data_IF_193248891473
#
_entry.id   IF_193248891473
#
_cell.length_a   1.000
_cell.length_b   1.000
_cell.length_c   1.000
_cell.angle_alpha   90.00
_cell.angle_beta   90.00
_cell.angle_gamma   90.00
#
_symmetry.space_group_name_H-M   'P 1'
#
loop_
_entity.id
_entity.type
_entity.pdbx_description
1 polymer ?
#
# COMPACT_ATOMS: atom_id res chain seq x y z
N UNK A 1 -1.86 -5.73 24.43
CA UNK A 1 -1.75 -4.78 23.67
C UNK A 1 -0.48 -5.84 22.26
N UNK A 2 -1.46 -5.85 21.10
CA UNK A 2 -0.10 -6.69 20.22
C UNK A 2 0.10 -6.06 19.71
N UNK A 3 1.33 -4.94 19.44
CA UNK A 3 1.41 -4.31 18.52
C UNK A 3 2.19 -5.20 17.16
N UNK A 4 2.17 -5.11 16.44
CA UNK A 4 2.33 -5.94 15.28
C UNK A 4 3.89 -6.18 15.32
N UNK A 5 3.66 -7.54 15.63
CA UNK A 5 5.28 -8.41 14.78
C UNK A 5 5.87 -8.57 14.38
N UNK A 6 5.70 -7.35 12.63
CA UNK A 6 6.44 -8.01 11.44
C UNK A 6 7.46 -6.46 11.27
N UNK A 7 8.48 -7.40 11.51
CA UNK A 7 9.53 -6.64 10.53
C UNK A 7 9.22 -6.21 9.16
N UNK A 8 9.64 -4.73 8.82
CA UNK A 8 9.86 -3.70 8.36
C UNK A 8 10.80 -4.44 7.16
N UNK A 9 11.61 -4.89 7.15
CA UNK A 9 12.41 -5.02 6.33
C UNK A 9 12.34 -6.30 5.67
N UNK A 10 11.45 -7.11 6.06
CA UNK A 10 11.26 -8.73 5.63
C UNK A 10 9.64 -8.63 5.14
N UNK A 11 9.29 -7.95 5.33
CA UNK A 11 8.14 -7.09 4.76
C UNK A 11 8.40 -6.59 2.92
N UNK A 12 9.21 -5.68 3.19
CA UNK A 12 9.49 -5.42 1.95
C UNK A 12 10.79 -6.44 0.93
N UNK A 13 11.13 -6.98 1.49
CA UNK A 13 11.64 -8.21 0.61
C UNK A 13 10.62 -8.98 0.34
N UNK A 14 9.85 -9.43 0.61
CA UNK A 14 9.14 -10.34 0.55
C UNK A 14 7.72 -9.60 -1.04
N UNK A 15 7.48 -8.07 -0.62
CA UNK A 15 6.70 -7.08 -1.72
C UNK A 15 8.00 -7.52 -3.17
N UNK A 16 9.24 -7.15 -3.06
CA UNK A 16 10.13 -7.27 -4.13
C UNK A 16 10.46 -8.54 -4.45
N UNK A 17 10.25 -9.66 -3.66
CA UNK A 17 10.27 -11.21 -4.58
C UNK A 17 8.80 -11.80 -4.72
N UNK A 18 7.82 -10.63 -4.94
CA UNK A 18 6.62 -11.58 -5.25
C UNK A 18 6.28 -12.39 -4.75
N UNK A 19 6.73 -12.47 -3.34
CA UNK A 19 6.06 -13.38 -2.16
C UNK A 19 4.87 -13.08 -1.66
N UNK A 20 4.80 -11.87 -1.77
CA UNK A 20 3.58 -11.07 -0.85
C UNK A 20 2.35 -10.65 -2.54
N UNK A 21 1.40 -11.43 -1.93
CA UNK A 21 0.54 -11.15 -3.18
C UNK A 21 -0.17 -9.50 -3.05
N UNK A 22 0.51 -8.99 -4.09
CA UNK A 22 0.33 -7.40 -4.57
C UNK A 22 -0.32 -6.96 -5.59
N UNK A 23 -1.33 -7.39 -6.48
CA UNK A 23 -1.57 -7.29 -7.86
C UNK A 23 -1.56 -6.33 -8.43
N UNK A 24 -1.60 -4.98 -7.96
CA UNK A 24 -1.03 -3.51 -8.64
C UNK A 24 0.15 -2.95 -7.65
N UNK A 25 0.99 -3.13 -8.12
CA UNK A 25 2.44 -2.46 -7.17
C UNK A 25 2.58 -0.76 -8.64
N UNK A 26 2.42 0.18 -7.94
CA UNK A 26 2.56 1.71 -7.95
C UNK A 26 4.01 2.00 -7.61
N UNK A 27 4.97 2.13 -9.23
CA UNK A 27 6.40 3.02 -8.01
C UNK A 27 6.18 4.70 -8.80
N UNK A 28 6.18 5.29 -8.09
CA UNK A 28 6.02 6.72 -8.33
C UNK A 28 7.75 6.91 -7.98
N UNK A 29 7.96 8.08 -9.07
CA UNK A 29 9.85 8.25 -8.97
C UNK A 29 9.89 9.60 -10.00
N UNK A 30 10.76 10.35 -10.19
CA UNK A 30 10.89 11.87 -10.37
C UNK A 30 12.24 11.70 -10.54
N UNK A 31 12.50 12.71 -11.11
CA UNK A 31 13.81 13.53 -12.11
C UNK A 31 15.36 13.36 -11.56
N UNK A 32 14.62 13.90 -9.89
CA UNK A 32 15.83 13.31 -8.69
C UNK A 32 16.30 11.76 -8.83
N UNK A 33 15.29 10.95 -8.72
CA UNK A 33 15.58 9.84 -8.82
C UNK A 33 14.36 8.61 -9.42
N UNK A 34 14.89 8.44 -10.80
CA UNK A 34 14.22 7.07 -11.56
C UNK A 34 14.27 5.94 -10.69
N UNK A 35 12.97 5.10 -11.07
CA UNK A 35 12.86 3.96 -10.67
C UNK A 35 13.79 2.79 -11.35
N UNK A 36 14.54 3.03 -11.86
CA UNK A 36 15.50 2.15 -13.03
C UNK A 36 15.77 1.34 -11.87
N UNK A 37 16.67 1.60 -10.88
CA UNK A 37 17.46 1.06 -9.70
C UNK A 37 16.87 0.23 -8.90
N UNK A 38 15.46 0.58 -8.52
CA UNK A 38 14.20 -0.07 -8.20
C UNK A 38 13.90 -1.21 -8.46
N UNK A 39 13.27 -1.66 -9.99
CA UNK A 39 13.16 -2.57 -11.28
C UNK A 39 14.26 -3.48 -11.14
N UNK A 40 15.78 -3.16 -11.01
CA UNK A 40 16.61 -4.24 -10.97
C UNK A 40 16.28 -4.65 -9.63
N UNK A 41 16.36 -4.17 -8.34
CA UNK A 41 16.09 -4.48 -7.00
C UNK A 41 14.93 -5.74 -7.25
N UNK A 42 13.85 -4.76 -7.96
CA UNK A 42 12.88 -6.04 -8.05
C UNK A 42 13.40 -7.75 -8.65
N UNK A 43 13.61 -7.60 -9.64
CA UNK A 43 14.65 -8.61 -10.58
C UNK A 43 15.25 -9.08 -10.03
N UNK A 44 16.45 -8.70 -9.16
CA UNK A 44 17.37 -9.33 -8.25
C UNK A 44 16.56 -10.27 -6.98
N UNK A 45 15.70 -9.99 -6.48
CA UNK A 45 15.03 -10.33 -5.34
C UNK A 45 13.65 -11.42 -6.38
N UNK A 46 13.43 -11.21 -7.36
CA UNK A 46 12.78 -12.17 -7.82
C UNK A 46 13.40 -13.32 -8.31
N UNK A 47 14.38 -13.63 -8.96
CA UNK A 47 15.23 -14.36 -9.27
C UNK A 47 15.77 -15.74 -8.07
N UNK A 48 15.99 -14.89 -6.94
CA UNK A 48 15.69 -15.59 -5.82
C UNK A 48 14.76 -16.68 -6.02
N UNK A 49 13.72 -15.96 -5.78
CA UNK A 49 12.41 -17.31 -5.31
C UNK A 49 11.42 -17.60 -5.68
N UNK A 50 11.57 -17.48 -7.09
CA UNK A 50 11.66 -18.38 -7.90
C UNK A 50 11.15 -18.01 -9.75
N UNK A 51 10.93 -19.05 -10.36
CA UNK A 51 10.92 -18.68 -11.84
C UNK A 51 9.65 -18.17 -12.20
N UNK A 52 9.61 -16.37 -12.05
CA UNK A 52 8.69 -16.03 -12.87
C UNK A 52 9.08 -15.02 -14.32
N UNK A 53 7.90 -15.69 -15.18
CA UNK A 53 7.51 -14.77 -16.18
C UNK A 53 7.83 -13.31 -16.51
N UNK A 54 8.48 -12.14 -16.99
CA UNK A 54 8.59 -10.79 -17.18
C UNK A 54 8.48 -10.39 -18.02
N UNK A 55 7.18 -9.93 -18.40
CA UNK A 55 6.36 -9.13 -19.76
C UNK A 55 7.06 -7.69 -19.53
N UNK A 56 7.81 -6.91 -20.41
CA UNK A 56 8.05 -5.33 -20.18
C UNK A 56 7.43 -4.58 -20.91
N UNK A 57 6.77 -3.87 -21.03
CA UNK A 57 5.85 -3.09 -21.47
C UNK A 57 6.51 -1.50 -21.89
N UNK A 58 6.49 -1.18 -22.69
CA UNK A 58 8.23 -0.05 -23.22
C UNK A 58 7.42 1.52 -24.02
N UNK A 59 6.95 1.93 -23.29
CA UNK A 59 6.57 3.56 -23.77
C UNK A 59 7.85 4.52 -24.17
N UNK A 60 9.02 4.30 -23.36
CA UNK A 60 10.19 5.22 -23.41
C UNK A 60 11.00 4.26 -23.40
N UNK A 61 11.12 2.99 -23.07
CA UNK A 61 12.74 2.24 -23.20
C UNK A 61 12.63 1.77 -24.12
N UNK A 62 13.95 2.65 -24.85
CA UNK A 62 14.22 2.05 -26.47
C UNK A 62 14.66 0.70 -26.25
N UNK A 63 16.00 0.18 -25.38
CA UNK A 63 16.47 -1.20 -25.19
C UNK A 63 16.34 -1.95 -24.45
N UNK A 64 15.92 -3.26 -24.66
CA UNK A 64 15.07 -4.30 -23.86
C UNK A 64 15.93 -4.44 -22.73
N UNK A 65 15.29 -4.45 -21.66
CA UNK A 65 15.71 -4.96 -20.18
C UNK A 65 16.63 -6.30 -20.05
N UNK A 66 17.85 -6.65 -19.90
CA UNK A 66 18.25 -8.04 -19.68
C UNK A 66 17.73 -9.17 -18.91
N UNK A 67 16.80 -8.31 -17.79
CA UNK A 67 15.94 -9.44 -17.27
C UNK A 67 14.45 -9.59 -17.81
N UNK A 68 13.98 -8.92 -19.09
CA UNK A 68 12.84 -9.14 -19.99
C UNK A 68 12.75 -10.22 -20.15
N UNK A 69 11.56 -11.00 -20.44
CA UNK A 69 11.39 -12.21 -20.79
C UNK A 69 11.03 -11.86 -22.55
N UNK A 70 9.88 -11.39 -22.25
CA UNK A 70 9.04 -10.25 -23.12
C UNK A 70 9.40 -9.23 -23.16
N UNK A 71 9.27 -8.38 -24.49
CA UNK A 71 9.30 -7.00 -24.77
C UNK A 71 8.53 -6.43 -26.04
N UNK A 72 7.77 -5.61 -25.17
CA UNK A 72 6.30 -5.04 -26.28
C UNK A 72 6.58 -3.70 -26.48
N UNK A 73 6.79 -3.01 -27.14
CA UNK A 73 7.04 -1.39 -27.71
C UNK A 73 5.37 -1.38 -27.98
N UNK A 74 5.20 0.30 -27.05
CA UNK A 74 3.95 0.43 -26.99
C UNK A 74 3.69 1.83 -28.19
N UNK A 75 4.58 2.07 -28.32
CA UNK A 75 5.44 3.41 -29.41
C UNK A 75 4.07 3.13 -30.70
N UNK A 76 2.90 3.95 -30.50
CA UNK A 76 2.37 4.23 -31.71
C UNK A 76 0.90 3.10 -31.64
N UNK A 77 0.86 2.46 -30.88
CA UNK A 77 0.05 1.25 -30.46
C UNK A 77 -1.19 1.73 -29.94
N UNK A 78 -2.48 1.30 -30.46
CA UNK A 78 -3.86 1.45 -29.65
C UNK A 78 -4.18 1.14 -28.32
N UNK A 79 -4.63 1.91 -27.21
CA UNK A 79 -4.37 0.98 -26.00
C UNK A 79 -4.93 -0.43 -26.42
N UNK A 80 -6.29 -0.42 -26.88
CA UNK A 80 -7.23 -1.74 -26.80
C UNK A 80 -6.47 -2.79 -27.81
N UNK A 81 -5.32 -2.44 -28.80
CA UNK A 81 -4.58 -3.92 -29.24
C UNK A 81 -3.19 -3.49 -28.29
N UNK A 82 -2.91 -2.84 -27.79
CA UNK A 82 -1.33 -2.79 -26.76
C UNK A 82 -2.45 -4.44 -25.41
N UNK A 83 -3.25 -3.40 -24.73
CA UNK A 83 -3.79 -4.90 -24.10
C UNK A 83 -3.99 -6.13 -24.39
N UNK A 84 -4.76 -6.12 -25.32
CA UNK A 84 -5.10 -7.69 -26.26
C UNK A 84 -3.38 -8.63 -26.53
N UNK A 85 -2.17 -7.60 -26.94
CA UNK A 85 -1.53 -8.24 -26.73
C UNK A 85 -0.88 -8.34 -25.67
N UNK A 86 -0.68 -7.74 -24.20
CA UNK A 86 -0.16 -7.73 -23.17
C UNK A 86 -1.11 -9.40 -22.44
N UNK A 87 -2.18 -9.53 -22.94
CA UNK A 87 -3.14 -10.64 -22.14
C UNK A 87 -2.65 -12.19 -23.28
N UNK A 88 -1.94 -11.67 -24.37
CA UNK A 88 -1.58 -12.87 -25.14
C UNK A 88 -0.25 -13.74 -24.15
N UNK A 89 0.17 -12.53 -23.20
CA UNK A 89 1.80 -13.57 -22.23
C UNK A 89 0.84 -13.62 -21.17
N UNK A 90 -0.38 -13.71 -20.71
CA UNK A 90 -1.02 -13.79 -19.04
C UNK A 90 -1.11 -14.85 -19.14
N UNK A 91 -1.04 -15.57 -17.70
CA UNK A 91 -1.64 -17.03 -17.80
C UNK A 91 -2.95 -16.63 -17.82
N UNK A 92 -3.34 -18.01 -18.59
CA UNK A 92 -5.11 -18.16 -18.94
C UNK A 92 -5.82 -18.05 -17.52
N UNK A 93 -6.83 -18.09 -17.29
CA UNK A 93 -7.53 -17.83 -16.46
C UNK A 93 -7.73 -19.34 -15.57
N UNK A 94 -7.93 -20.51 -16.54
CA UNK A 94 -8.75 -21.67 -16.21
C UNK A 94 -7.68 -22.69 -16.27
N UNK A 95 -6.09 -22.42 -16.35
CA UNK A 95 -4.83 -23.16 -15.85
C UNK A 95 -4.64 -22.85 -14.74
N UNK A 96 -4.78 -23.88 -13.72
CA UNK A 96 -4.08 -24.14 -12.65
C UNK A 96 -2.62 -24.53 -12.19
N UNK A 97 -1.99 -23.59 -13.36
CA UNK A 97 -0.37 -23.92 -13.63
C UNK A 97 -0.24 -22.75 -12.55
N UNK A 98 0.59 -22.86 -11.39
CA UNK A 98 1.67 -21.93 -10.56
C UNK A 98 2.46 -21.33 -10.68
N UNK A 99 2.29 -21.04 -12.46
CA UNK A 99 3.04 -19.77 -13.11
C UNK A 99 2.82 -18.20 -12.87
N UNK A 100 3.96 -17.62 -12.00
CA UNK A 100 3.38 -15.91 -11.66
C UNK A 100 3.91 -15.11 -13.16
N UNK A 101 3.29 -14.30 -13.40
CA UNK A 101 3.87 -13.52 -14.62
C UNK A 101 3.89 -12.24 -13.64
N UNK A 102 5.15 -11.24 -14.13
CA UNK A 102 5.07 -9.88 -13.69
C UNK A 102 5.04 -8.94 -14.90
N UNK A 103 4.27 -8.37 -14.63
CA UNK A 103 3.65 -7.24 -16.04
C UNK A 103 4.71 -5.82 -15.53
N UNK A 104 5.55 -5.95 -16.01
CA UNK A 104 6.08 -4.18 -15.85
C UNK A 104 5.99 -2.88 -16.89
N UNK A 105 5.61 -1.93 -17.01
CA UNK A 105 5.39 -1.03 -17.42
C UNK A 105 6.12 0.19 -17.19
N UNK A 106 7.34 0.23 -18.02
CA UNK A 106 8.28 2.03 -17.85
C UNK A 106 7.47 2.86 -17.78
N UNK A 107 6.19 3.53 -18.21
CA UNK A 107 5.88 4.54 -17.76
C UNK A 107 4.47 4.64 -18.03
N UNK A 108 3.57 4.88 -17.11
CA UNK A 108 2.22 5.27 -17.65
C UNK A 108 1.20 6.16 -18.00
N UNK A 109 2.38 7.50 -17.64
CA UNK A 109 1.93 8.38 -17.85
C UNK A 109 1.73 9.04 -19.38
N UNK A 110 1.64 7.75 -19.92
CA UNK A 110 2.20 7.71 -22.01
C UNK A 110 0.05 7.30 -22.11
N UNK A 111 -0.87 6.70 -20.78
CA UNK A 111 -2.10 6.63 -20.74
C UNK A 111 -2.93 7.72 -20.01
N UNK A 112 -3.95 8.10 -20.82
CA UNK A 112 -4.47 9.03 -20.49
C UNK A 112 -5.37 8.53 -19.18
N UNK A 113 -5.59 9.89 -18.13
CA UNK A 113 -6.48 9.44 -17.19
C UNK A 113 -8.18 8.57 -16.89
N UNK A 114 -8.59 9.24 -18.40
CA UNK A 114 -9.55 8.15 -18.77
C UNK A 114 -9.86 7.01 -19.10
N UNK A 115 -8.75 6.55 -19.33
CA UNK A 115 -8.66 5.12 -20.00
C UNK A 115 -8.07 4.10 -18.94
N UNK A 116 -6.90 4.97 -18.17
CA UNK A 116 -6.20 4.33 -16.75
C UNK A 116 -7.10 2.97 -16.17
N UNK A 117 -7.94 3.21 -15.57
CA UNK A 117 -8.83 2.47 -14.90
C UNK A 117 -9.05 1.35 -15.66
N UNK A 118 -9.94 1.74 -17.25
CA UNK A 118 -9.97 0.29 -17.57
C UNK A 118 -8.62 -0.30 -18.38
N UNK A 119 -7.45 0.23 -18.64
CA UNK A 119 -6.12 -0.14 -18.89
C UNK A 119 -5.86 -1.10 -17.51
N UNK A 120 -5.56 -0.37 -16.51
CA UNK A 120 -5.22 -1.66 -15.30
C UNK A 120 -6.23 -2.61 -15.08
N UNK A 121 -7.16 -2.84 -15.00
CA UNK A 121 -7.99 -3.65 -15.06
C UNK A 121 -8.36 -4.53 -16.09
N UNK A 122 -8.05 -3.91 -17.56
CA UNK A 122 -7.94 -4.74 -18.44
C UNK A 122 -6.36 -5.72 -18.77
N UNK A 123 -5.84 -5.67 -17.91
CA UNK A 123 -4.81 -6.52 -17.91
C UNK A 123 -4.51 -7.02 -16.23
N UNK A 124 -5.21 -6.99 -15.34
CA UNK A 124 -5.35 -7.53 -14.42
C UNK A 124 -5.20 -9.18 -14.46
N UNK A 125 -4.24 -9.42 -13.65
CA UNK A 125 -4.90 -11.38 -13.28
C UNK A 125 -4.44 -11.75 -12.26
N UNK A 126 -5.71 -13.10 -11.88
CA UNK A 126 -5.26 -13.76 -10.07
C UNK A 126 -3.35 -14.14 -10.23
N UNK A 127 -2.57 -14.43 -11.23
CA UNK A 127 -1.40 -14.74 -10.94
C UNK A 127 -0.47 -13.97 -12.08
N UNK A 128 -1.33 -12.69 -11.63
CA UNK A 128 0.04 -11.97 -12.37
C UNK A 128 -0.13 -10.58 -11.52
N UNK A 129 1.27 -9.96 -11.22
CA UNK A 129 1.74 -8.74 -10.70
C UNK A 129 1.97 -7.61 -11.54
N UNK A 130 1.06 -6.32 -11.42
CA UNK A 130 1.59 -5.38 -12.28
C UNK A 130 2.17 -4.33 -11.60
N UNK A 131 3.35 -4.16 -12.02
CA UNK A 131 4.60 -3.12 -11.30
C UNK A 131 4.26 -1.84 -12.50
N UNK A 132 3.58 -0.79 -12.24
CA UNK A 132 3.32 0.53 -13.11
C UNK A 132 4.56 1.77 -12.76
N UNK A 133 5.32 1.91 -13.59
CA UNK A 133 5.97 3.05 -13.01
C UNK A 133 5.15 4.63 -13.47
N UNK A 134 5.09 5.55 -12.73
CA UNK A 134 4.70 6.79 -12.91
C UNK A 134 5.77 7.83 -12.51
N UNK A 135 5.91 8.81 -13.46
CA UNK A 135 6.85 10.01 -13.48
C UNK A 135 5.98 10.82 -12.44
N UNK A 136 6.36 11.33 -11.42
CA UNK A 136 5.80 12.92 -10.50
C UNK A 136 5.48 14.17 -11.44
N UNK A 137 7.07 14.45 -11.92
CA UNK A 137 7.30 15.45 -12.63
C UNK A 137 6.79 15.63 -14.12
N UNK A 138 6.08 14.84 -14.84
CA UNK A 138 5.59 14.71 -15.74
C UNK A 138 4.55 15.61 -16.03
N UNK A 139 3.90 16.35 -16.65
CA UNK A 139 2.60 17.14 -16.66
C UNK A 139 1.78 16.65 -16.74
N UNK A 140 0.74 16.10 -16.50
CA UNK A 140 -0.45 15.66 -17.40
C UNK A 140 -1.06 16.54 -17.78
N UNK A 141 -1.64 15.76 -19.18
CA UNK A 141 -3.00 16.54 -20.02
C UNK A 141 -4.32 16.13 -19.55
N UNK A 142 -5.07 17.10 -19.37
CA UNK A 142 -6.21 16.78 -18.84
C UNK A 142 -7.43 17.47 -20.40
N UNK A 143 -8.19 16.27 -21.04
CA UNK A 143 -9.12 16.65 -21.17
C UNK A 143 -9.93 17.59 -20.60
N UNK A 144 -10.75 18.20 -20.55
CA UNK A 144 -12.17 19.29 -20.40
C UNK A 144 -12.75 18.53 -19.22
N UNK A 145 -12.89 17.61 -18.65
CA UNK A 145 -13.38 16.59 -17.62
C UNK A 145 -13.10 17.37 -16.49
N UNK A 146 -13.93 18.52 -15.76
CA UNK A 146 -13.51 19.42 -14.69
C UNK A 146 -13.70 18.26 -13.20
N UNK A 147 -14.33 17.14 -13.29
CA UNK A 147 -14.24 16.90 -11.76
C UNK A 147 -13.67 15.37 -12.04
N UNK A 148 -12.62 14.44 -13.00
CA UNK A 148 -12.05 13.57 -12.92
C UNK A 148 -10.67 14.14 -12.14
N UNK A 149 -10.18 13.01 -10.93
CA UNK A 149 -9.11 12.58 -10.12
C UNK A 149 -7.73 12.91 -10.84
N UNK A 150 -7.04 13.46 -10.72
CA UNK A 150 -5.69 12.91 -11.07
C UNK A 150 -4.85 11.88 -12.03
N UNK A 151 -4.36 11.85 -12.70
CA UNK A 151 -3.78 10.49 -12.99
C UNK A 151 -3.18 9.54 -11.67
N UNK A 152 -2.27 10.76 -10.82
CA UNK A 152 -1.96 9.85 -9.49
C UNK A 152 -2.81 9.65 -8.53
N UNK A 153 -3.92 10.45 -8.49
CA UNK A 153 -4.83 10.01 -7.25
C UNK A 153 -5.55 9.04 -7.93
N UNK A 154 -5.74 8.44 -8.95
CA UNK A 154 -6.51 7.50 -9.28
C UNK A 154 -5.68 6.15 -8.99
N UNK A 155 -4.30 6.27 -9.69
CA UNK A 155 -3.50 5.17 -9.67
C UNK A 155 -3.01 5.00 -7.92
N UNK A 156 -2.61 5.84 -6.86
CA UNK A 156 -2.70 5.85 -5.27
C UNK A 156 -4.05 4.98 -5.11
N UNK A 157 -5.18 5.48 -5.57
CA UNK A 157 -6.46 4.94 -5.22
C UNK A 157 -6.43 3.48 -5.81
N UNK A 158 -5.73 3.27 -6.69
CA UNK A 158 -6.35 1.58 -7.36
C UNK A 158 -4.82 0.64 -7.12
N UNK A 159 -3.66 1.46 -6.34
CA UNK A 159 -2.56 0.53 -5.85
C UNK A 159 -3.19 -0.31 -4.69
N UNK A 160 -2.48 -1.26 -4.53
CA UNK A 160 -2.31 -1.99 -3.48
C UNK A 160 -0.82 -2.11 -3.16
N UNK A 161 0.15 -1.63 -3.36
CA UNK A 161 1.30 -1.31 -2.97
C UNK A 161 1.90 -0.12 -3.44
N UNK A 162 1.83 0.91 -2.87
CA UNK A 162 2.68 2.17 -3.64
C UNK A 162 4.38 1.84 -3.19
N UNK A 163 5.05 2.08 -4.21
CA UNK A 163 6.58 2.72 -3.97
C UNK A 163 6.84 4.05 -4.39
N UNK A 164 7.28 4.77 -3.30
CA UNK A 164 7.65 6.24 -4.25
C UNK A 164 9.34 6.27 -3.52
N UNK A 165 10.21 6.55 -4.99
CA UNK A 165 11.21 6.69 -5.04
C UNK A 165 11.82 7.97 -4.77
N UNK A 166 12.80 8.30 -4.02
CA UNK A 166 13.20 9.45 -3.42
C UNK A 166 15.18 9.67 -3.83
N UNK A 167 15.44 10.54 -4.38
CA UNK A 167 17.24 10.67 -4.00
C UNK A 167 17.29 10.87 -2.72
N UNK A 168 18.79 10.34 -2.13
CA UNK A 168 19.24 11.16 -0.90
C UNK A 168 19.43 12.48 -0.90
N UNK A 169 18.69 13.15 0.03
CA UNK A 169 19.41 14.77 0.13
C UNK A 169 21.03 14.66 0.11
N UNK A 170 21.52 15.62 -0.19
CA UNK A 170 22.57 15.90 -0.40
C UNK A 170 23.30 16.72 1.09
N UNK A 171 24.06 16.55 2.15
CA UNK A 171 24.35 17.49 3.50
C UNK A 171 24.34 19.02 2.98
N UNK A 172 24.65 19.67 2.06
CA UNK A 172 25.07 21.19 1.62
C UNK A 172 23.76 21.34 1.16
N UNK A 173 22.21 21.31 0.81
CA UNK A 173 21.12 21.24 0.43
C UNK A 173 19.86 20.88 1.39
N UNK A 174 19.05 21.71 1.08
CA UNK A 174 17.34 21.01 1.64
C UNK A 174 17.02 20.32 0.56
N UNK A 175 16.13 19.41 1.40
CA UNK A 175 14.86 18.94 -0.11
C UNK A 175 14.20 20.19 -0.62
N UNK A 176 13.89 21.03 0.05
CA UNK A 176 12.74 22.50 -0.62
C UNK A 176 13.92 23.26 -1.64
N UNK A 177 15.54 23.33 -1.73
CA UNK A 177 16.15 23.83 -2.28
C UNK A 177 15.90 23.15 -3.42
N UNK A 178 16.58 21.83 -3.41
CA UNK A 178 16.55 21.04 -4.69
C UNK A 178 15.09 20.23 -5.28
N UNK A 179 14.14 20.68 -4.71
CA UNK A 179 12.71 20.75 -5.50
C UNK A 179 12.58 21.94 -6.13
N UNK A 180 12.99 23.10 -5.70
CA UNK A 180 12.57 24.56 -6.36
C UNK A 180 14.02 24.72 -7.59
N UNK A 181 15.45 24.22 -7.38
CA UNK A 181 16.09 23.63 -8.73
C UNK A 181 15.80 22.73 -9.28
N UNK A 182 15.43 21.92 -9.57
CA UNK A 182 14.61 20.95 -10.18
C UNK A 182 13.06 21.60 -11.16
N UNK A 183 12.45 22.07 -10.82
CA UNK A 183 11.33 22.88 -10.95
C UNK A 183 11.84 24.07 -12.55
N UNK A 184 13.24 24.16 -12.20
CA UNK A 184 13.49 25.41 -13.07
C UNK A 184 14.45 24.72 -13.71
N UNK A 185 14.67 23.27 -13.49
CA UNK A 185 15.10 22.53 -14.53
C UNK A 185 17.08 23.06 -14.38
N UNK A 186 17.37 22.89 -13.07
CA UNK A 186 18.64 23.35 -12.79
C UNK A 186 19.31 21.92 -12.04
N UNK A 187 19.60 21.24 -12.84
CA UNK A 187 20.38 20.28 -12.05
C UNK A 187 21.15 19.71 -11.44
N UNK A 188 21.20 19.95 -9.41
CA UNK A 188 21.99 19.23 -9.31
C UNK A 188 23.10 17.89 -8.89
N UNK A 189 24.02 17.88 -8.56
CA UNK A 189 25.34 16.85 -8.50
C UNK A 189 24.44 16.12 -7.54
N UNK A 190 25.35 14.84 -7.65
CA UNK A 190 24.35 13.65 -6.77
C UNK A 190 23.12 13.19 -6.80
N UNK A 191 22.34 13.15 -7.79
CA UNK A 191 21.11 12.58 -7.96
C UNK A 191 21.03 11.95 -8.53
N UNK A 192 20.18 10.81 -8.74
CA UNK A 192 19.94 9.01 -9.54
C UNK A 192 21.29 8.58 -9.14
N UNK A 193 21.89 8.41 -7.72
CA UNK A 193 22.44 7.64 -7.13
C UNK A 193 22.16 6.08 -6.71
N UNK A 194 23.23 5.26 -6.21
CA UNK A 194 22.95 3.72 -6.06
C UNK A 194 22.39 3.50 -5.07
N UNK A 195 22.44 4.76 -3.92
CA UNK A 195 21.89 5.15 -2.72
C UNK A 195 20.68 5.78 -3.03
N UNK A 196 19.43 5.86 -2.65
CA UNK A 196 17.93 6.08 -2.35
C UNK A 196 17.11 5.92 -1.85
N UNK A 197 16.26 6.72 -0.94
CA UNK A 197 15.28 6.26 -0.14
C UNK A 197 13.52 5.96 -0.59
N UNK A 198 13.20 4.99 -0.27
CA UNK A 198 11.98 4.41 -0.61
C UNK A 198 11.22 4.38 0.31
N UNK A 199 10.02 5.23 -0.07
CA UNK A 199 8.64 4.92 0.83
C UNK A 199 8.10 4.32 0.30
N UNK A 200 7.79 3.00 1.47
CA UNK A 200 6.51 1.93 0.71
C UNK A 200 5.46 1.99 1.60
N UNK A 201 4.16 2.05 0.63
CA UNK A 201 3.04 2.41 1.44
C UNK A 201 2.28 0.70 0.94
N UNK A 202 1.66 -0.06 2.12
CA UNK A 202 1.17 -1.05 1.70
C UNK A 202 -0.69 -1.54 2.30
N UNK A 203 -1.30 -1.37 1.41
CA UNK A 203 -3.22 -1.71 2.21
C UNK A 203 -3.18 -3.04 2.57
N UNK A 204 -3.35 -3.42 3.92
CA UNK A 204 -4.04 -4.37 4.63
C UNK A 204 -5.43 -4.77 3.93
N UNK A 205 -5.91 -6.46 4.36
CA UNK A 205 -7.44 -6.27 3.26
C UNK A 205 -7.76 -6.07 4.31
N UNK A 206 -7.88 -5.38 5.62
CA UNK A 206 -9.01 -4.02 6.47
C UNK A 206 -9.16 -3.20 5.96
N UNK A 207 -8.08 -2.75 4.44
CA UNK A 207 -8.19 -1.17 4.25
C UNK A 207 -7.07 -0.13 4.61
N UNK A 208 -6.84 -0.42 5.88
CA UNK A 208 -5.36 0.48 6.83
C UNK A 208 -4.12 0.21 5.95
N UNK A 209 -3.83 1.60 5.95
CA UNK A 209 -2.34 1.90 5.25
C UNK A 209 -1.36 1.56 6.21
N UNK A 210 -0.14 0.48 6.00
CA UNK A 210 1.21 1.15 6.26
C UNK A 210 2.05 1.58 5.85
N UNK A 211 2.67 2.54 6.29
CA UNK A 211 3.62 3.55 6.21
C UNK A 211 5.13 3.13 6.48
N UNK A 212 6.37 2.56 5.66
CA UNK A 212 6.98 2.91 6.19
C UNK A 212 8.52 3.30 5.58
N UNK A 213 9.85 3.80 5.95
CA UNK A 213 10.65 4.45 5.10
C UNK A 213 11.98 3.63 4.96
N UNK A 214 12.76 3.09 3.76
CA UNK A 214 14.05 2.91 3.72
C UNK A 214 14.94 3.60 3.22
N UNK A 215 16.02 3.03 3.62
CA UNK A 215 17.49 3.18 2.77
C UNK A 215 17.48 2.01 1.82
N UNK A 216 17.78 2.58 0.86
CA UNK A 216 18.06 1.03 0.12
C UNK A 216 19.59 1.51 -0.79
N UNK A 217 20.47 0.78 -0.56
CA UNK A 217 21.56 0.59 -1.93
C UNK A 217 21.13 -0.79 -2.48
N UNK A 218 21.45 -0.09 -4.37
CA UNK A 218 21.36 -1.30 -4.95
C UNK A 218 22.40 -1.94 -5.42
N UNK A 219 23.91 -1.33 -5.38
CA UNK A 219 24.99 -2.39 -5.33
C UNK A 219 25.08 -3.50 -4.30
N UNK A 220 24.22 -2.84 -2.94
CA UNK A 220 25.04 -4.51 -2.13
C UNK A 220 23.83 -4.90 -1.70
N UNK A 221 22.71 -4.43 -2.01
CA UNK A 221 21.45 -5.23 -2.10
C UNK A 221 20.51 -4.87 -0.36
N UNK A 222 20.88 -4.05 0.16
CA UNK A 222 21.08 -3.42 1.73
C UNK A 222 19.54 -2.41 1.91
N UNK A 223 18.85 -2.94 2.90
CA UNK A 223 17.82 -2.59 2.97
C UNK A 223 17.58 -2.26 4.17
N UNK A 224 17.51 -0.53 4.22
CA UNK A 224 17.95 -0.38 6.27
C UNK A 224 16.54 0.22 6.52
N UNK A 225 15.75 0.25 7.41
CA UNK A 225 14.83 0.70 7.66
C UNK A 225 14.71 2.11 8.36
N UNK A 226 14.31 3.34 8.16
CA UNK A 226 14.56 4.58 8.82
C UNK A 226 13.14 4.63 9.59
N UNK A 227 13.73 4.43 10.63
CA UNK A 227 12.79 4.09 12.16
C UNK A 227 12.63 5.89 12.39
N UNK A 228 11.76 6.33 11.75
CA UNK A 228 11.03 7.91 12.28
C UNK A 228 10.28 7.34 13.00
N UNK A 229 10.66 8.08 14.17
CA UNK A 229 9.65 7.85 15.60
C UNK A 229 7.93 8.45 15.51
N UNK A 230 7.96 9.15 13.88
CA UNK A 230 6.98 9.53 13.86
C UNK A 230 6.54 8.04 12.74
N UNK A 231 6.08 7.24 13.79
CA UNK A 231 4.51 5.89 12.58
C UNK A 231 4.07 7.00 12.71
N UNK A 232 3.43 7.78 11.82
CA UNK A 232 2.02 7.99 11.31
C UNK A 232 1.54 7.00 11.19
N UNK A 233 1.50 6.33 11.66
CA UNK A 233 -0.54 5.26 12.01
C UNK A 233 -1.24 6.58 11.37
N UNK A 234 -2.12 6.79 10.24
CA UNK A 234 -3.14 6.69 9.68
C UNK A 234 -3.98 5.98 10.86
N UNK A 235 -4.21 6.26 12.27
CA UNK A 235 -5.35 6.63 13.03
C UNK A 235 -5.38 7.87 12.43
N UNK A 236 -6.62 8.46 11.69
CA UNK A 236 -7.21 9.31 11.75
C UNK A 236 -7.08 10.55 13.22
N UNK A 237 -6.54 11.25 13.55
CA UNK A 237 -6.59 11.92 14.48
C UNK A 237 -7.69 12.67 14.14
N UNK A 238 -9.04 11.70 14.15
CA UNK A 238 -10.36 12.04 14.63
C UNK A 238 -10.32 11.58 16.14
N UNK A 239 -9.86 13.37 16.62
CA UNK A 239 -10.13 13.13 18.18
C UNK A 239 -11.49 13.21 18.01
N UNK A 240 -12.22 13.04 19.44
CA UNK A 240 -13.82 12.91 19.78
C UNK A 240 -13.99 14.72 19.76
N UNK A 241 -13.06 15.46 19.98
CA UNK A 241 -13.22 16.77 19.23
C UNK A 241 -13.92 17.48 18.09
N UNK A 242 -13.34 16.73 17.35
CA UNK A 242 -13.09 17.09 15.23
C UNK A 242 -14.82 16.54 15.10
N UNK A 243 -15.41 15.64 15.73
CA UNK A 243 -16.33 14.70 15.43
C UNK A 243 -17.96 15.28 16.25
N UNK A 244 -17.57 16.79 17.06
CA UNK A 244 -18.23 17.28 18.02
C UNK A 244 -19.30 17.86 17.62
N UNK A 245 -18.78 18.89 16.00
CA UNK A 245 -19.73 20.22 15.18
C UNK A 245 -20.58 19.19 14.14
N UNK A 246 -20.02 17.85 13.96
CA UNK A 246 -20.54 17.00 13.04
C UNK A 246 -21.77 15.73 13.27
N UNK A 247 -22.07 15.87 14.59
CA UNK A 247 -22.94 14.90 15.22
C UNK A 247 -24.28 15.76 16.22
N UNK A 248 -25.33 15.17 15.86
CA UNK A 248 -26.49 16.08 16.92
C UNK A 248 -26.63 15.27 18.13
N UNK A 249 -25.72 14.50 18.60
CA UNK A 249 -25.58 13.47 20.21
C UNK A 249 -24.10 13.88 20.23
N UNK A 250 -23.94 13.95 21.19
CA UNK A 250 -22.63 14.28 22.54
C UNK A 250 -22.05 12.49 22.75
N UNK A 251 -21.09 12.63 21.74
CA UNK A 251 -20.10 11.52 21.96
C UNK A 251 -18.86 11.18 23.41
N UNK A 252 -18.82 12.89 23.91
CA UNK A 252 -18.19 12.79 25.06
C UNK A 252 -18.68 12.68 26.43
N UNK A 253 -18.10 11.58 27.56
CA UNK A 253 -18.74 11.63 28.61
C UNK A 253 -18.75 13.32 29.26
N UNK A 254 -19.85 13.65 30.24
CA UNK A 254 -20.17 14.57 31.03
C UNK A 254 -19.33 14.40 31.97
N UNK A 255 -18.70 15.55 32.41
CA UNK A 255 -17.70 15.57 34.01
C UNK A 255 -18.34 14.94 35.14
N UNK A 256 -19.81 15.31 34.78
CA UNK A 256 -20.48 14.58 36.19
C UNK A 256 -20.76 12.64 35.68
N UNK A 257 -20.41 12.30 34.73
CA UNK A 257 -20.89 11.11 34.10
C UNK A 257 -19.46 10.33 34.29
N UNK A 258 -18.26 11.03 34.62
CA UNK A 258 -16.48 10.67 34.72
C UNK A 258 -16.62 10.74 36.01
N UNK A 259 -17.02 11.45 36.92
CA UNK A 259 -17.14 11.33 38.47
C UNK A 259 -17.93 10.54 38.89
N UNK A 260 -19.19 10.25 38.46
CA UNK A 260 -20.05 8.68 38.89
C UNK A 260 -19.29 7.90 38.78
N UNK A 261 -18.69 7.64 37.27
CA UNK A 261 -17.83 6.29 37.13
C UNK A 261 -16.30 6.21 38.00
N UNK A 262 -15.88 7.17 38.16
CA UNK A 262 -14.67 7.13 39.03
C UNK A 262 -15.19 6.69 40.81
N UNK A 263 -16.45 7.42 40.89
CA UNK A 263 -16.76 6.77 42.61
C UNK A 263 -17.59 5.32 42.78
N UNK A 264 -17.18 4.82 41.47
CA UNK A 264 -17.87 3.17 41.54
C UNK A 264 -17.13 2.45 41.97
N UNK A 265 -17.04 2.24 43.65
CA UNK A 265 -16.08 1.06 43.63
C UNK A 265 -16.85 0.14 43.11
N UNK A 266 -16.09 -0.81 42.54
CA UNK A 266 -16.61 -2.19 42.11
C UNK A 266 -15.89 -3.41 43.29
N UNK A 267 -16.91 -3.84 44.14
CA UNK A 267 -15.94 -4.66 45.02
C UNK A 267 -14.67 -5.94 44.61
N UNK A 268 -13.84 -5.84 44.69
CA UNK A 268 -12.17 -6.29 44.06
C UNK A 268 -12.47 -8.00 44.70
N UNK A 269 -13.25 -8.53 43.56
CA UNK A 269 -13.21 -9.95 43.66
C UNK A 269 -11.80 -10.48 43.09
N UNK A 270 -10.72 -10.91 43.81
CA UNK A 270 -9.75 -11.71 43.43
C UNK A 270 -9.59 -12.42 42.79
N UNK A 271 -9.39 -12.06 41.01
CA UNK A 271 -9.29 -13.19 39.96
C UNK A 271 -8.56 -14.74 40.42
N UNK A 272 -8.54 -15.31 40.86
CA UNK A 272 -8.46 -16.49 41.41
C UNK A 272 -7.82 -16.99 40.22
N UNK A 273 -5.93 -17.43 41.11
CA UNK A 273 -5.35 -18.00 39.63
C UNK A 273 -5.66 -19.54 39.69
N UNK A 274 -6.61 -19.39 38.26
CA UNK A 274 -6.75 -20.96 37.76
C UNK A 274 -7.36 -20.35 36.02
N UNK A 275 -6.47 -21.52 35.11
CA UNK A 275 -6.18 -20.99 34.03
C UNK A 275 -6.94 -21.66 33.32
N UNK A 276 -8.19 -21.11 32.87
CA UNK A 276 -9.37 -21.94 32.31
C UNK A 276 -10.34 -20.61 32.51
N UNK A 277 -10.49 -20.63 31.30
CA UNK A 277 -10.93 -18.94 31.11
C UNK A 277 -13.34 -19.28 31.83
N UNK A 278 -13.57 -17.76 32.35
CA UNK A 278 -14.39 -17.97 32.89
C UNK A 278 -15.65 -18.33 32.78
N UNK A 279 -16.05 -19.41 33.24
CA UNK A 279 -17.51 -20.05 32.89
C UNK A 279 -18.02 -19.00 34.37
N UNK A 280 -19.15 -18.35 33.83
CA UNK A 280 -19.99 -18.06 35.14
C UNK A 280 -21.29 -18.98 34.60
N UNK A 281 -21.26 -19.79 36.07
CA UNK A 281 -22.55 -20.44 36.08
C UNK A 281 -23.24 -19.90 37.21
N UNK A 282 -24.56 -19.63 36.17
CA UNK A 282 -26.03 -19.29 37.16
C UNK A 282 -26.35 -20.27 38.31
N UNK A 283 -26.45 -19.87 39.81
CA UNK A 283 -27.32 -20.96 40.54
C UNK A 283 -28.32 -20.33 40.86
N UNK A 284 -29.48 -20.66 40.38
CA UNK A 284 -30.76 -20.50 40.89
C UNK A 284 -30.56 -20.37 42.60
N UNK A 285 -31.30 -19.02 43.13
CA UNK A 285 -31.77 -18.38 44.51
C UNK A 285 -32.64 -18.97 44.45
N UNK A 286 -32.99 -19.93 45.92
CA UNK A 286 -34.47 -20.04 46.51
C UNK A 286 -35.44 -19.21 46.29
N UNK A 287 -35.19 -17.87 46.81
CA UNK A 287 -36.18 -16.82 46.18
C UNK A 287 -36.27 -16.22 44.74
N UNK A 288 -35.96 -16.59 44.31
CA UNK A 288 -35.92 -16.22 42.65
C UNK A 288 -37.51 -16.34 42.27
N UNK A 289 -38.16 -15.35 41.67
CA UNK A 289 -39.74 -15.64 41.63
C UNK A 289 -39.94 -16.06 40.22
N UNK A 290 -39.82 -17.45 40.28
CA UNK A 290 -39.94 -17.74 38.61
C UNK A 290 -41.74 -17.85 38.59
N UNK A 291 -42.34 -17.01 37.57
CA UNK A 291 -43.88 -16.64 37.35
C UNK A 291 -43.56 -17.98 36.30
N UNK A 292 -44.66 -18.59 36.63
CA UNK A 292 -44.59 -19.71 35.41
C UNK A 292 -45.90 -19.08 34.56
N UNK A 293 -45.89 -17.99 34.34
CA UNK A 293 -47.16 -17.31 33.73
C UNK A 293 -46.41 -16.25 32.08
N UNK A 294 -45.13 -15.74 32.63
CA UNK A 294 -44.78 -15.67 31.04
C UNK A 294 -44.46 -16.13 30.29
N UNK A 295 -45.34 -16.20 28.88
CA UNK A 295 -44.80 -17.22 27.95
C UNK A 295 -43.72 -16.47 26.90
N UNK A 296 -42.99 -15.34 27.24
CA UNK A 296 -41.84 -14.88 26.71
C UNK A 296 -40.13 -15.68 27.59
N UNK A 297 -40.35 -15.88 28.30
CA UNK A 297 -39.00 -16.56 29.08
C UNK A 297 -39.13 -18.74 28.67
N UNK A 298 -38.98 -18.95 27.56
CA UNK A 298 -38.58 -20.15 26.80
C UNK A 298 -37.32 -20.56 26.48
N UNK A 299 -36.62 -21.25 27.29
CA UNK A 299 -34.70 -21.73 26.79
C UNK A 299 -34.35 -21.65 25.89
N UNK A 300 -33.89 -21.21 25.15
CA UNK A 300 -32.53 -21.19 24.26
C UNK A 300 -31.43 -20.55 24.28
#
# INVERSE_FOLDING_TARGET
MITSGHNPTTLLKRILSLAEISPFVLIADSLGQTSKKLLEEVDYNVKKSSKISIVYVSFETVDKPSYADVFIAAGGVSLDKLTQTIRTFLPSTDVADGSKTMVVIDSINYVSSSHIAQFVSGISCRNSTLLAVYHTDVPEYRESVSHYPKCIELLHFMATTVMEVRPVVPQNTTEEQMKDDLSRFLIPRGLNSHIFQLILTTRRKSGRSLSYQFLINSETHSYDNIVTSDVIEDHDNETPEMLQDLTTFNLTTSAKQKLAKEQVELPFLQAQSFNTGGAIVYQFEKDDDYDEEDPFEDPF
#
